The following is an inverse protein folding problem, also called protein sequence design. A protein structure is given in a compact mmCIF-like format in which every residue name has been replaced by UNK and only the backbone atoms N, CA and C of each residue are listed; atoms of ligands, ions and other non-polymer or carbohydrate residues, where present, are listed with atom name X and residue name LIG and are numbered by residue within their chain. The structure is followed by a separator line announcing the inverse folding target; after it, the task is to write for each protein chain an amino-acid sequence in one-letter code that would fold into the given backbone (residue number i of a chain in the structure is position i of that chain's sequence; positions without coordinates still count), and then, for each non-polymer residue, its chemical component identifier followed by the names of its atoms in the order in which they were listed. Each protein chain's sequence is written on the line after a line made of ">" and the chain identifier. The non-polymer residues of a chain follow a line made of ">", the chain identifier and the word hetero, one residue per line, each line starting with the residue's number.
data_IF_660997733152
#
_entry.id   IF_660997733152
#
_cell.length_a   1.000
_cell.length_b   1.000
_cell.length_c   1.000
_cell.angle_alpha   90.00
_cell.angle_beta   90.00
_cell.angle_gamma   90.00
#
_symmetry.space_group_name_H-M   'P 1'
#
loop_
_entity.id
_entity.type
_entity.pdbx_description
1 polymer ?
#
# COMPACT_ATOMS: atom_id res chain seq x y z
N UNK A 1 -12.40 -4.93 5.58
CA UNK A 1 -11.26 -4.54 6.78
C UNK A 1 -10.41 -3.49 5.30
N UNK A 2 -9.75 -2.63 5.70
CA UNK A 2 -9.01 -1.96 5.42
C UNK A 2 -7.34 -2.24 5.50
N UNK A 3 -6.65 -2.52 4.68
CA UNK A 3 -4.99 -2.73 4.91
C UNK A 3 -4.54 -2.01 3.92
N UNK A 4 -2.83 -2.03 4.49
CA UNK A 4 -2.01 -1.56 3.11
C UNK A 4 -0.53 -2.24 3.36
N UNK A 5 0.04 -2.15 1.83
CA UNK A 5 1.41 -2.92 1.87
C UNK A 5 2.17 -1.81 0.78
N UNK A 6 3.36 -1.27 1.92
CA UNK A 6 4.39 -0.79 1.37
C UNK A 6 5.69 -1.11 1.79
N UNK A 7 6.43 -0.34 1.21
CA UNK A 7 8.15 -0.41 1.17
C UNK A 7 8.62 0.53 1.86
N UNK A 8 9.37 0.62 2.90
CA UNK A 8 9.40 1.92 3.18
C UNK A 8 10.84 1.77 4.16
N UNK A 9 11.78 3.17 3.26
CA UNK A 9 13.44 3.17 4.31
C UNK A 9 13.62 3.46 5.81
N UNK A 10 14.51 3.27 6.40
CA UNK A 10 14.52 4.21 7.69
C UNK A 10 14.04 5.70 8.07
N UNK A 11 14.29 6.51 6.74
CA UNK A 11 13.50 7.67 6.69
C UNK A 11 11.74 8.10 6.61
N UNK A 12 11.21 7.19 6.52
CA UNK A 12 10.14 6.81 6.24
C UNK A 12 9.59 7.27 4.65
N UNK A 13 10.95 6.54 3.71
CA UNK A 13 10.44 7.23 2.06
C UNK A 13 10.17 5.95 1.76
N UNK A 14 9.54 6.71 0.78
CA UNK A 14 8.10 5.32 -0.19
C UNK A 14 8.62 5.86 -1.53
N UNK A 15 9.14 6.69 -1.91
CA UNK A 15 8.91 6.65 -3.94
C UNK A 15 10.42 7.89 -4.21
N UNK A 16 10.77 7.97 -5.13
CA UNK A 16 11.42 9.04 -6.10
C UNK A 16 10.67 8.74 -7.27
N UNK A 17 10.71 10.19 -7.99
CA UNK A 17 10.26 10.23 -9.43
C UNK A 17 9.09 9.67 -9.97
N UNK A 18 8.31 9.45 -9.01
CA UNK A 18 7.01 8.32 -9.56
C UNK A 18 7.13 6.42 -9.12
N UNK A 19 8.51 6.56 -8.61
CA UNK A 19 8.82 5.14 -8.67
C UNK A 19 9.28 4.59 -6.91
N UNK A 20 9.77 3.74 -7.07
CA UNK A 20 10.40 2.62 -5.76
C UNK A 20 11.74 2.96 -6.33
N UNK A 21 12.69 3.71 -5.00
CA UNK A 21 14.23 3.55 -4.71
C UNK A 21 15.12 2.30 -5.45
N UNK A 22 14.42 1.55 -4.62
CA UNK A 22 15.26 0.14 -4.79
C UNK A 22 14.51 -0.56 -5.74
N UNK A 23 15.09 -1.73 -5.78
CA UNK A 23 14.46 -2.87 -6.75
C UNK A 23 15.20 -4.35 -6.05
N UNK A 24 14.17 -4.70 -5.23
CA UNK A 24 14.62 -6.02 -4.43
C UNK A 24 13.43 -7.23 -5.14
N UNK A 25 13.90 -8.27 -5.05
CA UNK A 25 13.18 -9.18 -6.26
C UNK A 25 12.57 -9.96 -4.81
N UNK A 26 12.99 -10.24 -3.64
CA UNK A 26 12.22 -11.24 -3.09
C UNK A 26 10.70 -9.50 -2.03
N UNK A 27 10.88 -8.62 -2.43
CA UNK A 27 10.28 -7.80 -2.01
C UNK A 27 8.92 -7.83 -2.71
N UNK A 28 9.22 -7.79 -3.80
CA UNK A 28 8.34 -8.00 -5.09
C UNK A 28 7.66 -8.90 -5.62
N UNK A 29 8.58 -10.26 -5.09
CA UNK A 29 7.80 -11.64 -4.77
C UNK A 29 6.86 -11.69 -3.21
N UNK A 30 7.01 -10.94 -2.51
CA UNK A 30 6.32 -10.89 -1.26
C UNK A 30 4.54 -10.19 -1.64
N UNK A 31 5.18 -9.06 -2.27
CA UNK A 31 4.08 -8.02 -2.79
C UNK A 31 2.64 -8.49 -3.19
N UNK A 32 3.48 -9.98 -4.51
CA UNK A 32 2.49 -10.07 -5.25
C UNK A 32 2.04 -11.31 -4.62
N UNK A 33 2.36 -11.92 -3.83
CA UNK A 33 1.87 -13.31 -2.62
C UNK A 33 0.35 -12.25 -1.70
N UNK A 34 1.00 -11.31 -1.24
CA UNK A 34 0.34 -10.64 -0.63
C UNK A 34 -1.29 -10.28 -0.67
N UNK A 35 -1.09 -9.67 -2.02
CA UNK A 35 -2.26 -9.16 -3.11
C UNK A 35 -3.05 -10.15 -3.95
N UNK A 36 -2.36 -11.24 -4.01
CA UNK A 36 -2.99 -12.44 -5.16
C UNK A 36 -4.20 -12.11 -4.64
N UNK A 37 -5.01 -12.32 -5.58
CA UNK A 37 -6.76 -12.76 -5.27
C UNK A 37 -7.44 -11.44 -4.72
N UNK A 38 -6.89 -10.52 -4.35
CA UNK A 38 -7.34 -9.55 -3.66
C UNK A 38 -7.84 -8.24 -4.16
N UNK A 39 -8.29 -7.49 -3.54
CA UNK A 39 -8.92 -5.79 -3.74
C UNK A 39 -7.75 -5.00 -3.61
N UNK A 40 -6.78 -4.95 -4.30
CA UNK A 40 -5.84 -3.29 -4.17
C UNK A 40 -6.63 -2.31 -4.59
N UNK A 41 -6.34 -1.03 -3.93
CA UNK A 41 -6.34 0.58 -3.83
C UNK A 41 -5.27 0.78 -4.19
N UNK A 42 -5.43 1.95 -4.98
CA UNK A 42 -4.22 2.79 -5.47
C UNK A 42 -4.81 4.00 -6.28
N UNK A 43 -3.86 5.42 -5.98
CA UNK A 43 -4.25 6.78 -6.42
C UNK A 43 -4.12 6.41 -8.47
N UNK A 44 -4.57 7.22 -8.99
CA UNK A 44 -4.70 7.44 -10.64
C UNK A 44 -3.17 7.17 -10.91
N UNK A 45 -2.45 8.14 -10.34
CA UNK A 45 -1.14 8.57 -10.89
C UNK A 45 0.13 7.23 -10.78
N UNK A 46 -0.20 6.56 -9.05
CA UNK A 46 0.48 5.16 -9.13
C UNK A 46 -0.20 4.46 -9.93
N UNK A 47 -1.45 4.32 -10.31
CA UNK A 47 -1.97 2.72 -11.69
C UNK A 47 -1.22 3.26 -12.58
N UNK A 48 -1.09 4.41 -13.31
CA UNK A 48 -1.01 5.16 -14.60
C UNK A 48 0.47 4.44 -14.78
N UNK A 49 1.62 5.10 -13.53
CA UNK A 49 2.83 4.82 -13.82
C UNK A 49 3.13 2.89 -13.61
N UNK A 50 2.36 2.10 -13.63
CA UNK A 50 2.46 0.85 -13.60
C UNK A 50 3.13 0.80 -14.77
N UNK A 51 4.47 -0.84 -14.69
CA UNK A 51 5.29 -0.48 -15.76
C UNK A 51 4.29 -1.92 -16.80
N UNK A 52 3.53 -2.29 -15.88
CA UNK A 52 2.41 -3.28 -16.84
C UNK A 52 0.72 -3.81 -15.99
N UNK A 53 0.30 -4.61 -16.38
CA UNK A 53 -0.97 -4.92 -15.46
C UNK A 53 -0.91 -5.83 -14.43
N UNK A 54 -1.56 -5.93 -13.07
CA UNK A 54 -1.84 -6.76 -12.01
C UNK A 54 -3.00 -8.27 -11.99
N UNK A 55 -2.30 -9.00 -12.61
CA UNK A 55 -3.56 -10.06 -12.93
C UNK A 55 -3.48 -10.91 -11.66
N UNK A 56 -4.56 -11.17 -11.61
CA UNK A 56 -4.78 -11.93 -10.30
C UNK A 56 -5.67 -11.07 -9.27
N UNK A 57 -5.90 -9.42 -9.46
CA UNK A 57 -6.16 -8.73 -8.52
C UNK A 57 -6.99 -7.93 -9.01
N UNK A 58 -7.82 -7.79 -7.96
CA UNK A 58 -9.00 -6.74 -8.46
C UNK A 58 -8.82 -5.16 -7.93
N UNK A 59 -8.46 -4.18 -9.16
CA UNK A 59 -7.94 -2.75 -8.96
C UNK A 59 -8.68 -1.89 -8.97
N UNK A 60 -8.94 -1.03 -7.53
CA UNK A 60 -10.01 -0.06 -7.37
C UNK A 60 -8.78 1.34 -7.74
N UNK A 61 -9.64 2.30 -8.54
CA UNK A 61 -8.34 3.52 -8.54
C UNK A 61 -9.28 4.68 -8.22
N UNK A 62 -8.45 5.23 -7.38
CA UNK A 62 -8.70 6.45 -7.03
C UNK A 62 -8.28 7.77 -7.41
N UNK A 63 -9.70 8.71 -7.77
CA UNK A 63 -8.63 9.51 -8.42
C UNK A 63 -10.14 10.55 -8.36
N UNK A 64 -9.61 11.88 -8.25
CA UNK A 64 -10.70 12.98 -8.54
C UNK A 64 -11.37 13.19 -10.00
N UNK A 65 -10.88 12.35 -10.09
CA UNK A 65 -11.62 13.10 -12.44
C UNK A 65 -12.93 12.14 -12.19
N UNK A 66 -14.06 12.41 -12.42
CA UNK A 66 -15.26 11.74 -12.56
C UNK A 66 -15.13 10.80 -13.86
N UNK A 67 -14.53 11.29 -14.87
CA UNK A 67 -14.48 10.88 -16.31
C UNK A 67 -13.03 9.87 -16.55
N UNK A 68 -12.36 9.53 -15.26
CA UNK A 68 -11.16 8.26 -15.66
C UNK A 68 -12.31 7.01 -15.62
N UNK A 69 -11.69 6.55 -16.81
CA UNK A 69 -12.12 5.26 -16.65
C UNK A 69 -11.30 4.31 -17.31
N UNK A 70 -10.87 2.99 -17.18
CA UNK A 70 -10.02 1.95 -17.56
C UNK A 70 -10.61 0.56 -17.31
N UNK A 71 -10.51 -0.20 -18.64
CA UNK A 71 -10.86 -1.82 -18.67
C UNK A 71 -10.46 -2.19 -17.53
N UNK A 72 -11.08 -3.19 -16.88
CA UNK A 72 -10.84 -4.42 -15.81
C UNK A 72 -10.57 -3.36 -14.43
N UNK A 73 -11.11 -2.22 -14.49
CA UNK A 73 -10.83 -1.45 -12.94
C UNK A 73 -11.94 -0.89 -12.53
N UNK A 74 -12.33 -0.64 -11.50
CA UNK A 74 -13.10 0.11 -10.36
C UNK A 74 -12.83 1.54 -10.27
N UNK A 75 -13.67 2.36 -9.72
CA UNK A 75 -12.74 3.74 -9.69
C UNK A 75 -13.96 4.40 -8.41
N UNK A 76 -13.03 4.98 -7.83
CA UNK A 76 -13.80 5.87 -6.82
C UNK A 76 -13.44 7.08 -6.87
N UNK A 77 -14.01 8.28 -6.73
CA UNK A 77 -14.09 9.51 -6.70
C UNK A 77 -13.96 9.97 -5.52
N UNK A 78 -14.72 9.47 -4.41
CA UNK A 78 -14.63 9.71 -3.17
C UNK A 78 -13.71 8.54 -1.89
N UNK A 79 -12.74 8.65 -2.14
CA UNK A 79 -11.94 7.63 -0.93
C UNK A 79 -12.16 7.63 0.72
N UNK A 80 -12.46 8.77 0.87
CA UNK A 80 -12.93 8.65 2.76
C UNK A 80 -14.20 7.96 2.63
N UNK A 81 -14.91 7.79 1.74
CA UNK A 81 -16.58 7.70 1.76
C UNK A 81 -16.48 5.62 1.99
N UNK A 82 -15.38 5.52 0.56
CA UNK A 82 -15.02 4.08 -0.14
C UNK A 82 -14.80 3.64 1.88
N UNK A 83 -13.39 4.13 2.27
CA UNK A 83 -13.00 3.65 3.38
C UNK A 83 -13.98 3.21 4.91
N UNK A 84 -14.51 4.58 4.79
CA UNK A 84 -15.79 4.31 6.01
C UNK A 84 -17.03 3.44 5.74
N UNK A 85 -17.23 2.96 4.54
CA UNK A 85 -18.16 1.58 4.22
C UNK A 85 -17.72 0.83 3.97
N UNK A 86 -16.28 0.04 3.81
CA UNK A 86 -15.46 -1.05 3.79
C UNK A 86 -14.76 -1.41 4.74
N UNK A 87 -14.52 -0.49 6.08
CA UNK A 87 -13.52 -0.55 6.75
C UNK A 87 -13.76 -1.72 7.70
N UNK A 88 -15.23 -2.17 8.03
CA UNK A 88 -16.22 -3.59 8.46
C UNK A 88 -16.04 -4.39 7.53
N UNK A 89 -15.97 -4.48 6.43
CA UNK A 89 -16.04 -5.52 5.82
C UNK A 89 -15.20 -6.58 5.65
N UNK A 90 -15.58 -8.12 5.58
CA UNK A 90 -15.35 -9.25 5.64
C UNK A 90 -13.71 -9.19 4.33
N UNK A 91 -14.32 -8.52 3.21
CA UNK A 91 -13.23 -8.36 2.28
C UNK A 91 -12.30 -7.73 2.57
N UNK A 92 -11.09 -8.05 2.13
CA UNK A 92 -9.64 -7.03 2.74
C UNK A 92 -9.55 -6.27 1.56
N UNK A 93 -9.44 -5.16 1.51
CA UNK A 93 -9.11 -3.96 0.85
C UNK A 93 -7.59 -3.43 0.86
N UNK A 94 -6.69 -3.62 0.35
CA UNK A 94 -5.27 -3.33 0.54
C UNK A 94 -4.40 -2.11 -0.12
N UNK A 95 -4.42 -1.33 0.12
CA UNK A 95 -3.87 0.09 0.17
C UNK A 95 -2.49 0.18 -0.56
N UNK A 96 -1.93 0.53 -1.66
CA UNK A 96 -0.67 0.12 -2.64
C UNK A 96 -0.61 1.08 -2.85
N UNK A 97 -0.38 2.62 -2.60
CA UNK A 97 0.00 4.10 -2.98
C UNK A 97 -0.55 5.12 -3.58
N UNK A 98 -0.34 6.23 -3.72
CA UNK A 98 0.76 6.84 -3.40
C UNK A 98 0.40 7.34 -1.62
N UNK A 99 1.71 8.21 -1.53
CA UNK A 99 1.77 8.57 -0.31
C UNK A 99 0.19 9.34 0.55
N UNK A 100 -0.29 10.17 -0.57
CA UNK A 100 -1.50 10.63 -0.19
C UNK A 100 -2.66 9.91 0.37
N UNK A 101 -2.61 8.64 -0.70
CA UNK A 101 -3.71 7.83 -0.46
C UNK A 101 -3.58 6.68 1.08
N UNK A 102 -1.69 6.71 0.91
CA UNK A 102 -1.43 5.70 2.39
C UNK A 102 -2.12 6.84 3.92
N UNK A 103 -1.30 8.20 3.49
CA UNK A 103 -1.95 9.27 4.73
C UNK A 103 -3.88 8.83 4.75
N UNK A 104 -4.24 9.49 4.04
CA UNK A 104 -5.52 9.50 4.07
C UNK A 104 -6.27 7.81 4.80
N UNK A 105 -5.66 6.73 4.32
CA UNK A 105 -6.13 5.53 4.97
C UNK A 105 -5.84 4.60 5.82
N UNK A 106 -4.57 5.63 6.48
CA UNK A 106 -4.08 4.99 7.99
C UNK A 106 -4.80 5.00 8.72
N UNK A 107 -5.71 5.84 8.76
CA UNK A 107 -6.63 6.12 10.43
C UNK A 107 -7.73 4.88 10.36
N UNK A 108 -8.09 4.39 8.80
CA UNK A 108 -9.16 3.53 8.92
C UNK A 108 -8.39 1.55 8.62
N UNK A 109 -7.11 1.53 8.37
CA UNK A 109 -6.42 0.67 7.94
C UNK A 109 -6.06 -0.18 9.43
N UNK A 110 -6.89 -1.78 9.80
CA UNK A 110 -6.52 -2.18 11.16
C UNK A 110 -5.08 -3.52 10.70
N UNK A 111 -4.93 -3.53 9.38
CA UNK A 111 -3.39 -4.46 9.12
C UNK A 111 -2.47 -4.13 7.93
N UNK A 112 -1.17 -4.46 7.84
CA UNK A 112 -0.12 -3.72 7.32
C UNK A 112 0.48 -4.64 7.10
N UNK A 113 0.77 -4.30 6.24
CA UNK A 113 2.41 -5.45 5.36
C UNK A 113 3.37 -4.41 5.21
N UNK A 114 4.43 -4.67 5.81
CA UNK A 114 5.30 -3.93 5.67
C UNK A 114 6.76 -3.92 5.30
N UNK A 115 7.54 -3.83 4.28
CA UNK A 115 9.25 -4.28 4.07
C UNK A 115 9.94 -3.12 4.71
N UNK A 116 10.75 -3.01 5.89
CA UNK A 116 11.34 -2.17 6.31
C UNK A 116 12.76 -2.11 5.40
N UNK A 117 13.10 -1.50 4.81
CA UNK A 117 14.21 -1.36 3.85
C UNK A 117 15.55 -0.99 5.20
N UNK A 118 16.35 -1.44 4.87
CA UNK A 118 17.83 -1.33 5.84
C UNK A 118 18.28 -0.30 5.24
N UNK A 119 18.44 0.02 4.19
CA UNK A 119 19.15 1.06 3.56
C UNK A 119 18.92 2.59 3.01
N UNK A 120 19.13 3.55 3.66
CA UNK A 120 18.68 4.87 3.14
C UNK A 120 18.83 5.03 1.94
N UNK A 121 17.64 5.65 1.40
CA UNK A 121 17.92 5.94 -0.15
C UNK A 121 17.74 7.57 -0.27
N UNK A 122 18.05 7.99 -1.15
CA UNK A 122 17.22 9.39 -1.68
C UNK A 122 15.69 9.17 -2.29
N UNK A 123 15.13 9.90 -1.21
CA UNK A 123 13.65 9.66 -2.04
C UNK A 123 12.94 11.53 -1.83
N UNK A 124 12.02 11.77 -2.37
CA UNK A 124 11.08 13.16 -3.45
C UNK A 124 9.88 12.57 -2.49
N UNK A 125 9.41 11.12 -1.54
CA UNK A 125 8.08 11.17 -1.18
C UNK A 125 8.18 9.98 -0.18
N UNK A 126 7.53 10.69 1.12
CA UNK A 126 7.56 9.75 2.41
C UNK A 126 6.22 9.21 2.64
N UNK A 127 6.22 8.55 4.00
CA UNK A 127 4.60 8.40 4.35
C UNK A 127 5.22 8.51 6.19
N UNK A 128 5.12 9.90 6.06
CA UNK A 128 5.31 10.48 7.57
C UNK A 128 4.20 9.97 8.27
N UNK A 129 3.23 9.64 8.55
CA UNK A 129 2.14 9.53 9.41
C UNK A 129 2.07 7.92 9.63
N UNK A 130 2.93 7.05 9.12
CA UNK A 130 3.25 5.67 9.70
C UNK A 130 4.25 5.83 11.06
N UNK A 131 3.44 5.09 12.22
CA UNK A 131 4.30 5.13 12.87
C UNK A 131 4.22 3.58 13.90
N UNK A 132 4.97 3.19 13.67
CA UNK A 132 5.00 1.23 14.23
C UNK A 132 4.90 1.25 15.42
N UNK A 133 4.97 2.26 16.48
CA UNK A 133 4.05 1.78 17.93
C UNK A 133 2.77 1.64 18.01
N UNK A 134 2.09 2.38 17.08
CA UNK A 134 0.52 1.47 17.05
C UNK A 134 0.30 0.41 16.52
N UNK A 135 1.22 -0.46 16.54
CA UNK A 135 0.77 -1.53 16.12
C UNK A 135 2.06 -3.12 16.50
N UNK A 136 0.99 -4.13 16.20
CA UNK A 136 1.45 -5.62 16.67
C UNK A 136 2.44 -6.19 15.81
N UNK A 137 3.36 -6.78 15.59
CA UNK A 137 3.82 -7.66 14.86
C UNK A 137 3.70 -8.63 14.68
N UNK A 138 2.88 -9.23 13.85
CA UNK A 138 2.22 -11.14 13.58
C UNK A 138 3.03 -11.91 13.15
N UNK A 139 4.24 -11.51 12.35
CA UNK A 139 4.79 -11.84 11.75
C UNK A 139 6.05 -11.60 11.22
N UNK A 140 7.10 -11.89 11.29
CA UNK A 140 8.80 -11.17 10.95
C UNK A 140 9.32 -12.04 10.44
N UNK A 141 10.12 -11.82 9.30
CA UNK A 141 11.18 -12.26 8.39
C UNK A 141 12.14 -11.27 8.21
N UNK A 142 13.78 -11.48 8.27
CA UNK A 142 14.60 -10.70 8.26
C UNK A 142 15.28 -11.75 6.68
N UNK A 143 15.25 -10.53 5.96
CA UNK A 143 15.88 -10.77 4.35
C UNK A 143 16.87 -9.98 4.63
N UNK A 144 18.01 -10.10 3.75
CA UNK A 144 19.40 -9.34 3.72
C UNK A 144 19.28 -8.13 3.57
N UNK A 145 18.45 -7.37 2.26
CA UNK A 145 18.17 -6.16 2.50
C UNK A 145 16.60 -5.16 2.96
N UNK A 146 16.17 -5.78 3.35
CA UNK A 146 14.76 -5.46 4.81
C UNK A 146 14.24 -6.50 5.50
N UNK A 147 13.30 -5.96 6.40
CA UNK A 147 12.51 -7.01 7.78
C UNK A 147 11.03 -6.78 7.02
N UNK A 148 10.85 -7.85 6.79
CA UNK A 148 9.24 -8.41 6.14
C UNK A 148 8.60 -8.39 7.80
N UNK A 149 7.62 -7.54 8.15
CA UNK A 149 6.54 -7.57 9.04
C UNK A 149 5.07 -7.70 8.53
N UNK A 150 4.06 -8.50 8.85
CA UNK A 150 2.85 -8.37 8.88
C UNK A 150 2.28 -7.27 10.16
N UNK A 151 1.92 -6.92 10.62
CA UNK A 151 1.51 -5.34 11.30
C UNK A 151 -0.26 -5.48 11.64
N UNK A 152 -0.33 -5.52 13.22
CA UNK A 152 -2.11 -5.87 13.12
C UNK A 152 -1.94 -4.24 13.88
N UNK A 153 -3.07 -3.44 13.67
CA UNK A 153 -3.42 -2.14 14.65
C UNK A 153 -3.75 -2.76 16.11
N UNK A 154 -2.87 -2.05 16.99
CA UNK A 154 -3.21 -2.49 18.47
C UNK A 154 -4.84 -1.82 18.68
N UNK A 155 -5.17 -2.44 19.39
CA UNK A 155 -6.54 -1.90 19.90
C UNK A 155 -7.40 -2.15 18.97
N UNK A 156 -7.31 -2.89 17.82
CA UNK A 156 -7.76 -3.22 16.76
C UNK A 156 -9.03 -4.35 17.11
#
# INVERSE_FOLDING_TARGET
>A
MISFSVAIDPNKGIGIKGSLPWHIKEELQLFKRNTMDKHILMGQTTYDNLPGSLPGRKVIVVTIDPNYSKDDVEVTNDLIKFLQDHQNDETEYIVCGGASIYRQAYPYASKAYVSFIKKEYEVDTKFDSFELNDWDIVEEVDYEQFIYRQLRRKNA
#
